data_IF_381117241203
#
_entry.id   IF_381117241203
#
_cell.length_a   1.000
_cell.length_b   1.000
_cell.length_c   1.000
_cell.angle_alpha   90.00
_cell.angle_beta   90.00
_cell.angle_gamma   90.00
#
_symmetry.space_group_name_H-M   'P 1'
#
loop_
_entity.id
_entity.type
_entity.pdbx_description
1 polymer ?
#
# COMPACT_ATOMS: atom_id res chain seq x y z
N UNK A 1 25.12 -32.43 17.23
CA UNK A 1 24.86 -32.51 15.96
C UNK A 1 24.63 -30.64 15.52
N UNK A 2 25.93 -30.30 14.43
CA UNK A 2 25.76 -28.53 14.28
C UNK A 2 24.32 -28.02 13.66
N UNK A 3 23.66 -28.68 13.05
CA UNK A 3 22.16 -27.86 13.14
C UNK A 3 21.11 -27.77 13.62
N UNK A 4 21.12 -28.71 14.84
CA UNK A 4 20.26 -28.12 16.21
C UNK A 4 20.64 -26.79 16.92
N UNK A 5 22.02 -25.88 16.84
CA UNK A 5 22.39 -25.39 17.52
C UNK A 5 22.44 -23.99 16.48
N UNK A 6 22.01 -24.45 14.99
CA UNK A 6 21.64 -23.06 14.46
C UNK A 6 20.21 -22.25 14.11
N UNK A 7 19.46 -24.05 14.45
CA UNK A 7 17.87 -23.70 14.54
C UNK A 7 17.49 -22.88 15.84
N UNK A 8 18.19 -23.52 16.96
CA UNK A 8 18.11 -22.62 18.37
C UNK A 8 18.89 -21.50 18.59
N UNK A 9 19.23 -20.82 17.40
CA UNK A 9 19.99 -19.09 17.51
C UNK A 9 18.78 -18.37 16.49
N UNK A 10 18.92 -19.33 15.53
CA UNK A 10 17.07 -18.88 14.57
C UNK A 10 16.07 -18.47 15.59
N UNK A 11 16.02 -19.64 16.24
CA UNK A 11 14.70 -19.21 16.89
C UNK A 11 14.71 -18.14 18.24
N UNK A 12 15.78 -18.18 18.56
CA UNK A 12 16.54 -16.76 19.73
C UNK A 12 16.24 -15.45 18.88
N UNK A 13 16.30 -15.51 17.41
CA UNK A 13 16.57 -14.19 16.94
C UNK A 13 15.15 -14.14 16.31
N UNK A 14 14.22 -14.77 16.22
CA UNK A 14 12.46 -14.88 16.27
C UNK A 14 12.58 -14.30 17.17
N UNK A 15 12.67 -15.06 18.47
CA UNK A 15 11.93 -14.00 19.64
C UNK A 15 12.25 -12.69 19.84
N UNK A 16 13.41 -12.61 19.91
CA UNK A 16 13.96 -11.17 20.56
C UNK A 16 13.33 -10.28 19.01
N UNK A 17 13.24 -10.44 18.08
CA UNK A 17 11.98 -9.65 16.87
C UNK A 17 10.83 -9.27 17.74
N UNK A 18 10.61 -10.20 18.14
CA UNK A 18 8.90 -10.65 18.42
C UNK A 18 8.97 -9.56 19.97
N UNK A 19 10.12 -9.75 20.79
CA UNK A 19 9.35 -9.50 22.14
C UNK A 19 9.81 -7.70 22.44
N UNK A 20 9.95 -7.11 21.37
CA UNK A 20 9.63 -5.57 21.07
C UNK A 20 8.26 -5.40 21.49
N UNK A 21 8.03 -4.55 22.24
CA UNK A 21 6.26 -4.40 22.42
C UNK A 21 6.31 -2.92 20.96
N UNK A 22 6.06 -3.76 20.28
CA UNK A 22 4.97 -2.21 19.27
C UNK A 22 4.24 -1.66 20.35
N UNK A 23 4.82 -0.47 20.81
CA UNK A 23 4.71 0.85 20.78
C UNK A 23 3.81 1.32 20.18
N UNK A 24 2.49 1.63 20.03
CA UNK A 24 1.72 1.78 19.27
C UNK A 24 2.41 2.64 18.07
N UNK A 25 2.51 2.05 16.76
CA UNK A 25 3.21 2.40 16.03
C UNK A 25 2.35 3.51 14.88
N UNK A 26 2.72 4.23 15.31
CA UNK A 26 2.34 5.86 14.92
C UNK A 26 2.97 6.09 13.27
N UNK A 27 1.76 5.78 12.20
CA UNK A 27 2.14 5.49 10.68
C UNK A 27 3.78 6.86 10.55
N UNK A 28 4.43 6.71 9.83
CA UNK A 28 6.05 7.59 9.76
C UNK A 28 5.31 8.78 9.29
N UNK A 29 5.73 10.13 10.02
CA UNK A 29 5.29 11.70 9.66
C UNK A 29 5.81 11.18 8.13
N UNK A 30 4.56 11.96 7.64
CA UNK A 30 4.28 11.94 5.93
C UNK A 30 5.57 12.91 5.65
N UNK A 31 6.16 12.75 4.59
CA UNK A 31 7.83 13.77 4.37
C UNK A 31 6.50 15.54 3.71
N UNK A 32 7.01 16.30 4.27
CA UNK A 32 7.11 17.79 3.57
C UNK A 32 7.15 18.15 2.08
N UNK A 33 5.83 17.68 2.05
CA UNK A 33 5.17 18.07 -0.05
C UNK A 33 6.08 19.06 -0.39
N UNK A 34 6.40 18.99 -1.85
CA UNK A 34 7.08 20.45 -2.27
C UNK A 34 5.92 21.39 -1.99
N UNK A 35 6.24 22.63 -2.12
CA UNK A 35 4.99 23.69 -2.35
C UNK A 35 4.60 23.59 -3.72
N UNK A 36 3.01 23.82 -3.69
CA UNK A 36 2.23 23.64 -4.96
C UNK A 36 3.07 24.76 -5.79
N UNK A 37 3.22 24.18 -6.76
CA UNK A 37 3.71 24.99 -8.27
C UNK A 37 3.42 25.89 -8.73
N UNK A 38 3.59 27.17 -9.33
CA UNK A 38 2.48 27.69 -9.85
C UNK A 38 1.31 26.91 -11.03
N UNK A 39 0.00 27.68 -10.33
CA UNK A 39 -0.87 27.15 -11.38
C UNK A 39 -0.46 26.70 -12.91
N UNK A 40 -0.77 25.67 -12.99
CA UNK A 40 -0.80 24.96 -14.38
C UNK A 40 -1.42 26.03 -15.37
N UNK A 41 -0.60 26.62 -16.24
CA UNK A 41 -1.39 27.82 -17.17
C UNK A 41 -1.76 26.88 -18.71
N UNK A 42 -1.57 25.57 -18.93
CA UNK A 42 -2.14 25.25 -19.99
C UNK A 42 -3.39 24.83 -20.46
N UNK A 43 -4.06 24.10 -20.90
CA UNK A 43 -5.42 23.85 -21.17
C UNK A 43 -5.09 22.09 -20.46
N UNK A 44 -6.38 22.15 -19.93
CA UNK A 44 -6.51 21.50 -19.27
C UNK A 44 -7.62 20.43 -19.92
N UNK A 45 -6.92 18.98 -20.48
CA UNK A 45 -7.93 17.90 -21.51
C UNK A 45 -8.53 16.85 -20.06
N UNK A 46 -7.92 16.61 -19.29
CA UNK A 46 -8.69 15.87 -18.37
C UNK A 46 -8.48 15.68 -16.76
N UNK A 47 -9.57 16.45 -16.07
CA UNK A 47 -9.78 16.22 -14.82
C UNK A 47 -10.62 14.98 -14.00
N UNK A 48 -9.59 14.09 -12.84
CA UNK A 48 -10.74 13.23 -12.01
C UNK A 48 -11.87 14.35 -11.64
N UNK A 49 -12.72 13.68 -11.60
CA UNK A 49 -14.21 13.88 -10.77
C UNK A 49 -14.64 13.28 -9.68
N UNK A 50 -14.33 13.65 -8.27
CA UNK A 50 -14.93 12.89 -7.19
C UNK A 50 -16.07 13.80 -6.59
N UNK A 51 -17.16 13.23 -6.88
CA UNK A 51 -18.61 13.45 -6.34
C UNK A 51 -18.84 12.49 -4.95
N UNK A 52 -19.28 12.95 -4.10
CA UNK A 52 -19.81 12.57 -2.58
C UNK A 52 -21.03 11.37 -2.88
N UNK A 53 -21.80 11.65 -4.05
CA UNK A 53 -23.06 10.95 -4.70
C UNK A 53 -22.71 10.36 -5.85
N UNK A 54 -21.42 10.20 -6.46
CA UNK A 54 -20.82 9.78 -8.20
C UNK A 54 -19.53 8.54 -7.75
N UNK A 55 -20.28 7.41 -7.65
CA UNK A 55 -19.35 6.06 -7.32
C UNK A 55 -18.45 6.16 -8.37
N UNK A 56 -17.13 6.12 -7.71
CA UNK A 56 -15.64 5.89 -8.75
C UNK A 56 -15.47 5.34 -9.92
N UNK A 57 -16.01 4.36 -9.76
CA UNK A 57 -16.46 3.39 -11.20
C UNK A 57 -17.07 3.75 -11.99
N UNK A 58 -17.73 5.18 -11.92
CA UNK A 58 -18.33 6.14 -12.99
C UNK A 58 -17.25 6.32 -14.08
N UNK A 59 -15.77 6.57 -13.68
CA UNK A 59 -14.94 7.48 -14.53
C UNK A 59 -13.62 6.56 -14.64
N UNK A 60 -13.84 5.31 -13.87
CA UNK A 60 -12.75 4.85 -13.36
C UNK A 60 -12.72 3.15 -13.65
N UNK A 61 -12.11 2.01 -14.07
CA UNK A 61 -12.28 0.89 -13.77
C UNK A 61 -11.18 0.20 -12.89
N UNK A 62 -11.70 -0.66 -11.93
CA UNK A 62 -10.71 -1.06 -11.00
C UNK A 62 -9.86 -2.44 -11.61
N UNK A 63 -8.77 -2.27 -11.67
CA UNK A 63 -7.95 -3.43 -11.80
C UNK A 63 -8.47 -4.19 -10.59
N UNK A 64 -8.53 -5.60 -11.39
CA UNK A 64 -8.80 -6.88 -9.86
C UNK A 64 -7.55 -7.84 -10.35
N UNK A 65 -7.24 -8.47 -9.16
CA UNK A 65 -6.65 -10.42 -8.62
C UNK A 65 -5.45 -9.56 -8.84
N UNK A 66 -4.46 -10.59 -8.88
CA UNK A 66 -2.37 -10.31 -8.29
C UNK A 66 -2.15 -10.24 -10.23
N UNK A 67 -2.60 -9.35 -11.12
CA UNK A 67 -1.43 -9.48 -12.16
C UNK A 67 -1.11 -10.38 -12.68
N UNK A 68 -0.04 -9.94 -13.46
CA UNK A 68 0.62 -11.37 -13.70
C UNK A 68 2.11 -11.22 -13.00
N UNK A 69 2.29 -11.89 -12.54
CA UNK A 69 3.48 -12.39 -11.39
C UNK A 69 3.64 -11.10 -10.55
N UNK A 70 2.86 -10.70 -9.62
CA UNK A 70 2.05 -10.05 -8.47
C UNK A 70 1.90 -8.73 -8.83
N UNK A 71 1.47 -8.41 -9.92
CA UNK A 71 1.82 -6.73 -10.29
C UNK A 71 2.86 -6.52 -11.11
N UNK A 72 3.61 -7.77 -11.50
CA UNK A 72 5.07 -7.37 -12.55
C UNK A 72 6.23 -7.10 -11.49
N UNK A 73 5.70 -7.46 -9.97
CA UNK A 73 6.74 -7.18 -9.19
C UNK A 73 6.94 -8.02 -7.66
N UNK A 74 6.02 -9.14 -8.16
CA UNK A 74 5.90 -10.29 -6.80
C UNK A 74 4.78 -9.35 -5.49
N UNK A 75 4.54 -8.74 -5.59
CA UNK A 75 3.35 -7.99 -5.54
C UNK A 75 2.69 -9.21 -5.01
N UNK A 76 2.50 -9.51 -3.32
CA UNK A 76 0.99 -10.69 -2.48
C UNK A 76 0.04 -10.00 -3.36
N UNK A 77 -0.30 -8.53 -3.30
CA UNK A 77 -2.00 -7.93 -2.49
C UNK A 77 -2.55 -8.87 -3.96
N UNK A 78 -3.91 -9.03 -3.39
CA UNK A 78 -5.55 -8.91 -4.52
C UNK A 78 -5.82 -7.82 -4.76
N UNK A 79 -6.07 -7.14 -5.72
CA UNK A 79 -7.05 -6.06 -6.03
C UNK A 79 -8.41 -6.62 -5.96
N UNK A 80 -9.12 -5.46 -5.59
CA UNK A 80 -10.61 -6.14 -5.45
C UNK A 80 -11.11 -4.55 -5.38
N UNK A 81 -12.79 -4.47 -6.05
CA UNK A 81 -13.64 -3.33 -6.18
C UNK A 81 -14.58 -3.35 -5.23
N UNK A 82 -14.29 -4.15 -3.80
CA UNK A 82 -14.86 -3.78 -2.49
C UNK A 82 -14.99 -2.52 -1.88
N UNK A 83 -15.58 -1.58 -1.81
CA UNK A 83 -15.52 -0.37 -0.85
C UNK A 83 -14.71 -0.51 0.33
N UNK A 84 -14.16 -1.37 0.98
CA UNK A 84 -13.18 -1.42 1.45
C UNK A 84 -11.63 -1.34 1.16
N UNK A 85 -11.73 -1.52 -0.38
CA UNK A 85 -10.71 -0.81 -1.17
C UNK A 85 -10.40 -0.57 -2.12
N UNK A 86 -11.72 0.36 -2.90
CA UNK A 86 -11.94 1.66 -3.57
C UNK A 86 -13.33 2.49 -3.03
N UNK A 87 -13.44 3.64 -2.88
CA UNK A 87 -14.58 4.42 -2.18
C UNK A 87 -15.67 3.80 -3.85
N UNK A 88 -16.97 3.56 -3.15
CA UNK A 88 -17.88 3.73 -3.91
C UNK A 88 -19.22 4.68 -3.80
#
# INVERSE_FOLDING_TARGET
MPWKDQLNRFKQELNHLVAEPKAASQPPPVPPHPPSGPPFRGEVYWKPQFYPNVPVNHEWEAKLGNGTDGWGNRELQFYTAEPQNAFQ
#
